data_IF_964018384724
#
_entry.id   IF_964018384724
#
_cell.length_a   1.000
_cell.length_b   1.000
_cell.length_c   1.000
_cell.angle_alpha   90.00
_cell.angle_beta   90.00
_cell.angle_gamma   90.00
#
_symmetry.space_group_name_H-M   'P 1'
#
loop_
_entity.id
_entity.type
_entity.pdbx_description
1 polymer ?
#
# COMPACT_ATOMS: atom_id res chain seq x y z
N UNK A 1 5.09 -3.71 -5.54
CA UNK A 1 5.84 -3.75 -3.90
C UNK A 1 5.19 -4.86 -3.35
N UNK A 2 6.03 -5.60 -2.19
CA UNK A 2 5.66 -6.52 -1.40
C UNK A 2 4.62 -6.24 -0.16
N UNK A 3 3.44 -5.91 0.33
CA UNK A 3 2.93 -5.75 1.25
C UNK A 3 2.62 -6.62 2.21
N UNK A 4 2.64 -8.38 1.95
CA UNK A 4 2.65 -9.03 2.67
C UNK A 4 3.67 -9.94 2.10
N UNK A 5 3.91 -11.40 3.00
CA UNK A 5 4.67 -12.33 2.73
C UNK A 5 4.06 -12.98 1.81
N UNK A 6 2.94 -13.41 1.28
CA UNK A 6 2.09 -13.88 0.06
C UNK A 6 1.43 -12.94 -0.93
N UNK A 7 1.43 -11.41 -0.80
CA UNK A 7 0.91 -10.35 -1.68
C UNK A 7 1.74 -9.59 -1.94
N UNK A 8 1.98 -8.53 -3.22
CA UNK A 8 2.32 -7.79 -4.10
C UNK A 8 1.32 -7.19 -4.52
N UNK A 9 1.53 -5.76 -4.17
CA UNK A 9 0.45 -4.81 -5.19
C UNK A 9 1.55 -3.50 -5.94
N UNK A 10 0.53 -3.36 -6.95
CA UNK A 10 1.23 -1.96 -7.42
C UNK A 10 1.09 -0.68 -6.81
N UNK A 11 1.82 0.26 -6.40
CA UNK A 11 1.78 0.89 -5.50
C UNK A 11 0.41 2.38 -6.41
N UNK A 12 0.85 2.48 -8.00
CA UNK A 12 0.17 3.28 -8.55
C UNK A 12 -1.04 2.69 -8.61
N UNK A 13 -1.53 1.92 -8.38
CA UNK A 13 -3.10 1.39 -8.12
C UNK A 13 -3.60 1.61 -6.92
N UNK A 14 -3.02 1.90 -5.87
CA UNK A 14 -3.43 2.24 -4.39
C UNK A 14 -4.09 3.33 -3.84
N UNK A 15 -5.81 2.68 -4.13
CA UNK A 15 -6.62 3.64 -3.98
C UNK A 15 -6.59 4.60 -2.96
N UNK A 16 -6.43 4.14 -1.74
CA UNK A 16 -6.94 4.41 -0.35
C UNK A 16 -6.03 3.29 0.95
N UNK A 17 -5.82 3.23 1.79
CA UNK A 17 -5.39 2.45 2.83
C UNK A 17 -6.19 2.70 4.01
N UNK A 18 -6.68 1.81 4.38
CA UNK A 18 -7.38 1.46 5.57
C UNK A 18 -7.23 0.96 6.71
N UNK A 19 -6.36 1.73 7.27
CA UNK A 19 -5.49 0.95 8.65
C UNK A 19 -4.50 0.18 8.31
N UNK A 20 -4.90 -1.24 8.61
CA UNK A 20 -3.84 -2.20 7.98
C UNK A 20 -4.43 -2.60 6.83
N UNK A 21 -4.81 -2.20 6.14
CA UNK A 21 -5.52 -2.76 4.49
C UNK A 21 -5.03 -2.17 3.72
N UNK A 22 -5.15 -2.59 2.26
CA UNK A 22 -5.23 -1.22 0.93
C UNK A 22 -6.26 -1.74 0.23
N UNK A 23 -6.75 -0.77 -0.10
CA UNK A 23 -7.73 -0.77 -0.87
C UNK A 23 -7.97 -0.31 -2.37
N UNK A 24 -7.71 -1.27 -3.05
CA UNK A 24 -7.60 -1.67 -4.31
C UNK A 24 -8.96 -1.46 -5.34
N UNK A 25 -9.18 -0.60 -5.62
CA UNK A 25 -10.58 -1.05 -6.67
C UNK A 25 -11.98 -1.80 -5.89
N UNK A 26 -12.04 -3.03 -6.14
CA UNK A 26 -13.04 -3.83 -5.44
C UNK A 26 -12.55 -4.88 -4.20
N UNK A 27 -10.92 -4.66 -3.81
CA UNK A 27 -10.07 -5.56 -3.21
C UNK A 27 -9.66 -5.01 -2.11
N UNK A 28 -9.44 -5.77 -0.97
CA UNK A 28 -9.18 -5.60 -0.07
C UNK A 28 -7.71 -6.16 0.48
N UNK A 29 -6.84 -5.81 0.52
CA UNK A 29 -5.48 -6.30 0.75
C UNK A 29 -4.78 -6.24 2.47
N UNK A 30 -4.26 -7.62 3.21
CA UNK A 30 -4.31 -7.26 4.09
C UNK A 30 -2.66 -6.83 4.17
N UNK A 31 -2.07 -6.03 5.10
CA UNK A 31 -0.81 -5.55 5.13
C UNK A 31 -0.27 -6.40 6.48
N UNK A 32 0.86 -6.76 6.05
CA UNK A 32 1.56 -6.97 7.76
C UNK A 32 2.09 -6.53 8.40
N UNK A 33 1.91 -5.99 9.80
CA UNK A 33 2.69 -5.12 10.41
C UNK A 33 3.93 -4.60 10.35
N UNK A 34 5.22 -5.42 9.78
CA UNK A 34 5.91 -5.27 9.21
C UNK A 34 6.32 -4.89 8.09
N UNK A 35 6.00 -4.49 7.15
CA UNK A 35 5.27 -4.27 5.97
C UNK A 35 4.71 -2.50 6.00
N UNK A 36 4.41 -1.97 7.03
CA UNK A 36 3.14 -1.14 7.35
C UNK A 36 3.75 0.14 7.15
N UNK A 37 4.71 0.44 7.79
CA UNK A 37 5.67 1.38 7.54
C UNK A 37 6.68 2.04 6.72
N UNK A 38 6.85 1.14 5.82
CA UNK A 38 7.63 1.14 4.35
C UNK A 38 6.72 1.24 3.30
N UNK A 39 5.42 0.57 3.69
CA UNK A 39 4.55 0.59 2.23
C UNK A 39 4.00 2.33 2.37
N UNK A 40 3.79 2.69 3.68
CA UNK A 40 2.82 4.33 3.95
C UNK A 40 4.03 5.56 3.36
N UNK A 41 5.51 5.19 4.20
CA UNK A 41 6.35 6.12 3.20
C UNK A 41 6.63 6.29 1.52
N UNK A 42 6.45 4.67 1.13
CA UNK A 42 6.56 4.78 -0.26
C UNK A 42 5.48 5.09 -1.40
N UNK A 43 4.18 4.70 -0.33
CA UNK A 43 2.87 5.48 -1.32
C UNK A 43 2.43 6.86 -0.90
N UNK A 44 3.34 7.51 0.22
CA UNK A 44 3.42 8.99 0.41
C UNK A 44 4.44 9.79 -0.64
N UNK A 45 5.45 9.15 -0.18
CA UNK A 45 6.60 9.75 -1.77
C UNK A 45 6.33 9.40 -2.88
N UNK A 46 5.53 8.60 -3.52
CA UNK A 46 4.86 8.18 -5.00
C UNK A 46 3.59 9.37 -5.05
N UNK A 47 3.01 9.07 -4.44
CA UNK A 47 1.42 10.46 -4.50
C UNK A 47 1.72 11.75 -3.87
N UNK A 48 2.60 11.93 -3.51
CA UNK A 48 2.89 13.69 -3.15
C UNK A 48 4.13 14.46 -3.79
N UNK A 49 4.79 13.79 -4.22
CA UNK A 49 6.08 14.49 -5.30
C UNK A 49 5.79 14.32 -6.71
N UNK A 50 4.42 14.46 -7.03
CA UNK A 50 4.02 15.02 -8.35
C UNK A 50 3.82 16.25 -7.90
N UNK A 51 4.99 17.21 -8.21
CA UNK A 51 4.98 18.46 -7.87
C UNK A 51 5.34 19.29 -9.91
#
# INVERSE_FOLDING_TARGET
MRVHKSYIVSIDKIEAIDGNEIVIQSHRIPISRNYREPIIQQVVKTKLWIK
#
